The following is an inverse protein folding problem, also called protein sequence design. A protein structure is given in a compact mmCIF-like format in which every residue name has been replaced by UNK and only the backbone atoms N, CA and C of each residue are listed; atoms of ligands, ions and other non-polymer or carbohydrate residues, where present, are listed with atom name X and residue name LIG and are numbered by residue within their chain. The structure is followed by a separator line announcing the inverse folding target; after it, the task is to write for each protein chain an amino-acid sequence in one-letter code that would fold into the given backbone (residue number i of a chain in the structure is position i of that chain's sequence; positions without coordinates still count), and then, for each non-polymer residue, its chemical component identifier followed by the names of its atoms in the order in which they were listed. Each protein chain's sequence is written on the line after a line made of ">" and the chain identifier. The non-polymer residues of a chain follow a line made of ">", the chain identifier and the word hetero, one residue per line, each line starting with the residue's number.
data_IF_081328028609
#
_entry.id   IF_081328028609
#
_cell.length_a   1.000
_cell.length_b   1.000
_cell.length_c   1.000
_cell.angle_alpha   90.00
_cell.angle_beta   90.00
_cell.angle_gamma   90.00
#
_symmetry.space_group_name_H-M   'P 1'
#
loop_
_entity.id
_entity.type
_entity.pdbx_description
1 polymer ?
#
# COMPACT_ATOMS: atom_id res chain seq x y z
N UNK A 1 -1.72 9.83 29.33
CA UNK A 1 -1.54 10.19 27.94
C UNK A 1 -1.50 8.78 27.50
N UNK A 2 -0.14 8.07 27.64
CA UNK A 2 0.04 6.79 27.10
C UNK A 2 -0.91 6.30 26.84
N UNK A 3 -2.18 5.70 27.84
CA UNK A 3 -3.10 4.75 27.25
C UNK A 3 -3.86 5.36 25.99
N UNK A 4 -4.11 6.87 25.71
CA UNK A 4 -4.89 7.20 24.68
C UNK A 4 -4.28 7.36 23.39
N UNK A 5 -2.74 7.29 23.69
CA UNK A 5 -2.04 6.97 22.24
C UNK A 5 -1.42 5.66 21.59
N UNK A 6 -2.14 4.89 22.44
CA UNK A 6 -2.17 3.37 22.22
C UNK A 6 -3.18 3.16 21.77
N UNK A 7 -4.20 3.75 22.25
CA UNK A 7 -5.34 3.18 21.92
C UNK A 7 -5.62 3.97 20.15
N UNK A 8 -5.44 4.88 19.79
CA UNK A 8 -5.06 5.55 18.64
C UNK A 8 -4.36 4.41 17.74
N UNK A 9 -3.01 4.23 18.00
CA UNK A 9 -2.50 2.94 17.34
C UNK A 9 -2.85 2.04 16.80
N UNK A 10 -3.33 1.72 17.75
CA UNK A 10 -4.37 0.46 17.84
C UNK A 10 -5.44 0.38 16.92
N UNK A 11 -6.28 1.51 16.90
CA UNK A 11 -7.35 2.47 16.21
C UNK A 11 -6.81 2.41 14.12
N UNK A 12 -5.68 3.06 14.00
CA UNK A 12 -5.43 3.32 12.79
C UNK A 12 -4.76 1.96 12.20
N UNK A 13 -4.23 0.76 13.23
CA UNK A 13 -4.37 -0.70 12.65
C UNK A 13 -4.87 -1.59 12.21
N UNK A 14 -5.92 -1.35 12.98
CA UNK A 14 -7.60 -1.43 12.16
C UNK A 14 -7.68 -1.65 10.77
N UNK A 15 -8.33 0.10 11.05
CA UNK A 15 -8.63 0.78 9.77
C UNK A 15 -7.26 0.17 8.32
N UNK A 16 -5.88 0.22 8.77
CA UNK A 16 -5.26 -0.10 7.72
C UNK A 16 -5.58 -1.84 7.06
N UNK A 17 -5.61 -2.66 8.26
CA UNK A 17 -6.17 -3.83 7.94
C UNK A 17 -7.24 -3.66 7.30
N UNK A 18 -8.52 -3.09 7.34
CA UNK A 18 -9.62 -3.64 6.83
C UNK A 18 -9.45 -2.85 5.67
N UNK A 19 -8.60 -1.51 5.19
CA UNK A 19 -8.38 -1.50 3.94
C UNK A 19 -7.67 -2.28 3.05
N UNK A 20 -6.72 -2.99 3.56
CA UNK A 20 -6.08 -4.15 2.82
C UNK A 20 -6.90 -5.48 2.69
N UNK A 21 -7.75 -5.75 3.64
CA UNK A 21 -8.54 -6.44 2.98
C UNK A 21 -9.74 -6.25 2.31
N UNK A 22 -10.00 -5.30 1.65
CA UNK A 22 -11.52 -4.81 0.87
C UNK A 22 -10.19 -4.59 -0.58
N UNK A 23 -9.12 -4.10 -0.55
CA UNK A 23 -8.18 -3.90 -1.78
C UNK A 23 -8.15 -5.67 -2.25
N UNK A 24 -8.03 -6.20 -1.42
CA UNK A 24 -7.32 -7.84 -1.52
C UNK A 24 -8.77 -8.52 -1.75
N UNK A 25 -9.55 -8.21 -1.71
CA UNK A 25 -11.17 -8.69 -2.15
C UNK A 25 -11.42 -8.65 -3.38
N UNK A 26 -11.11 -7.16 -3.88
CA UNK A 26 -11.18 -6.58 -5.21
C UNK A 26 -10.21 -6.91 -6.41
N UNK A 27 -9.14 -7.12 -5.48
CA UNK A 27 -7.99 -8.26 -6.40
C UNK A 27 -8.49 -9.92 -6.84
N UNK A 28 -8.73 -10.28 -5.46
CA UNK A 28 -9.66 -11.48 -6.31
C UNK A 28 -10.66 -11.78 -7.18
N UNK A 29 -11.82 -10.53 -7.14
CA UNK A 29 -12.54 -10.30 -7.89
C UNK A 29 -12.05 -9.90 -9.11
N UNK A 30 -11.21 -9.11 -9.59
CA UNK A 30 -10.76 -9.37 -10.69
C UNK A 30 -10.09 -10.39 -11.25
N UNK A 31 -9.08 -10.75 -10.19
CA UNK A 31 -8.50 -12.19 -10.98
C UNK A 31 -9.57 -13.44 -11.31
N UNK A 32 -10.52 -13.74 -10.46
CA UNK A 32 -11.93 -14.07 -11.07
C UNK A 32 -12.35 -13.89 -12.59
N UNK A 33 -12.91 -12.60 -12.49
CA UNK A 33 -13.23 -12.13 -13.50
C UNK A 33 -12.81 -12.19 -14.60
N UNK A 34 -11.60 -11.88 -14.79
CA UNK A 34 -10.41 -12.91 -15.66
C UNK A 34 -10.75 -13.99 -16.35
N UNK A 35 -10.96 -14.72 -15.80
CA UNK A 35 -11.15 -16.09 -15.95
C UNK A 35 -10.04 -16.95 -15.54
N UNK A 36 -8.90 -16.10 -14.74
CA UNK A 36 -7.84 -17.00 -13.84
C UNK A 36 -8.30 -18.40 -13.04
N UNK A 37 -8.19 -19.28 -13.56
CA UNK A 37 -8.62 -20.47 -12.44
C UNK A 37 -7.64 -20.59 -11.58
N UNK A 38 -5.99 -20.81 -11.73
CA UNK A 38 -5.03 -21.34 -10.79
C UNK A 38 -5.33 -20.75 -9.39
N UNK A 39 -4.93 -21.75 -8.69
CA UNK A 39 -5.58 -21.66 -7.26
C UNK A 39 -4.20 -20.91 -6.54
N UNK A 40 -2.75 -20.89 -7.66
CA UNK A 40 -1.69 -20.68 -6.61
C UNK A 40 -1.13 -19.37 -7.26
N UNK A 41 -2.06 -18.24 -8.30
CA UNK A 41 -1.98 -17.16 -7.71
C UNK A 41 -2.34 -16.62 -6.58
N UNK A 42 -3.48 -16.92 -6.35
CA UNK A 42 -3.99 -16.81 -4.96
C UNK A 42 -3.39 -16.93 -3.89
N UNK A 43 -2.56 -17.83 -3.69
CA UNK A 43 -2.33 -18.38 -2.68
C UNK A 43 -0.58 -17.08 -2.60
N UNK A 44 -0.24 -17.67 -3.73
CA UNK A 44 1.22 -16.59 -4.19
C UNK A 44 0.92 -15.30 -3.34
N UNK A 45 -0.49 -14.42 -4.09
CA UNK A 45 -0.60 -13.60 -3.72
C UNK A 45 -1.07 -13.05 -1.95
N UNK A 46 -1.32 -14.34 -1.17
CA UNK A 46 -1.85 -14.06 0.09
C UNK A 46 -0.25 -14.07 0.82
N UNK A 47 0.13 -14.93 0.47
CA UNK A 47 2.00 -14.98 0.93
C UNK A 47 2.67 -13.98 0.83
N UNK A 48 2.65 -13.18 0.03
CA UNK A 48 3.53 -11.95 -0.45
C UNK A 48 2.70 -10.80 0.30
N UNK A 49 1.27 -10.77 0.40
CA UNK A 49 0.74 -9.51 1.32
C UNK A 49 1.15 -10.25 3.18
N UNK A 50 0.77 -10.92 2.99
CA UNK A 50 1.39 -11.63 4.83
C UNK A 50 2.70 -11.22 4.99
N UNK A 51 4.17 -11.35 4.10
CA UNK A 51 5.06 -11.25 4.36
C UNK A 51 5.58 -9.52 4.52
N UNK A 52 4.58 -9.19 3.36
CA UNK A 52 5.10 -7.68 3.37
C UNK A 52 4.07 -6.51 4.68
N UNK A 53 3.36 -7.46 4.99
CA UNK A 53 2.18 -6.70 6.10
C UNK A 53 3.36 -7.00 7.88
N UNK A 54 3.88 -8.44 7.50
CA UNK A 54 4.82 -8.58 8.36
C UNK A 54 6.05 -7.19 8.71
N UNK A 55 6.50 -7.22 7.60
CA UNK A 55 7.66 -6.43 7.60
C UNK A 55 7.51 -4.72 7.70
N UNK A 56 6.02 -4.60 7.60
CA UNK A 56 5.25 -3.20 8.04
C UNK A 56 4.92 -3.13 9.23
N UNK A 57 4.61 -4.17 9.82
CA UNK A 57 4.22 -4.05 11.33
C UNK A 57 5.77 -4.18 12.13
N UNK A 58 6.95 -4.70 11.32
CA UNK A 58 8.39 -5.10 12.06
C UNK A 58 8.89 -3.62 11.86
N UNK A 59 8.91 -2.67 10.50
CA UNK A 59 9.26 -1.61 10.67
C UNK A 59 9.08 -0.24 11.27
N UNK A 60 7.31 -0.43 11.00
CA UNK A 60 6.56 0.60 12.11
C UNK A 60 6.87 0.49 13.73
N UNK A 61 6.95 -1.05 14.03
CA UNK A 61 7.17 -1.02 15.78
C UNK A 61 8.77 -0.63 16.04
N UNK A 62 9.70 -1.43 15.70
CA UNK A 62 10.96 -1.49 15.71
C UNK A 62 11.65 -0.17 15.93
N UNK A 63 11.05 0.88 14.87
CA UNK A 63 11.39 2.55 14.32
C UNK A 63 12.62 2.40 13.58
N UNK A 64 12.45 1.11 12.72
CA UNK A 64 13.42 0.66 12.01
C UNK A 64 13.48 1.49 10.44
N UNK A 65 14.25 2.24 10.45
CA UNK A 65 14.82 3.07 8.84
C UNK A 65 15.21 2.84 7.60
N UNK A 66 15.48 1.38 7.12
CA UNK A 66 16.71 0.72 6.47
C UNK A 66 17.33 1.49 5.38
N UNK A 67 16.60 2.51 4.89
CA UNK A 67 17.21 3.54 4.32
C UNK A 67 17.87 4.69 4.52
N UNK A 68 18.08 5.10 5.91
CA UNK A 68 18.36 6.10 6.53
C UNK A 68 16.75 7.48 7.00
N UNK A 69 17.54 7.69 8.19
CA UNK A 69 16.51 7.98 9.05
C UNK A 69 15.62 8.96 9.04
N UNK A 70 13.89 9.07 9.65
CA UNK A 70 13.35 9.80 9.65
C UNK A 70 12.43 11.28 8.56
N UNK A 71 13.59 11.72 8.17
CA UNK A 71 13.35 12.41 6.75
C UNK A 71 13.02 12.43 5.46
N UNK A 72 12.94 10.95 5.37
CA UNK A 72 12.71 10.63 3.63
C UNK A 72 11.71 10.66 3.17
N UNK A 73 11.15 10.15 2.35
CA UNK A 73 10.38 10.83 0.87
C UNK A 73 8.82 10.23 1.69
N UNK A 74 8.95 8.79 2.32
CA UNK A 74 8.26 8.46 3.17
C UNK A 74 7.14 9.54 4.02
N UNK A 75 8.13 10.48 5.09
CA UNK A 75 7.54 11.57 5.73
C UNK A 75 7.49 13.22 5.09
N UNK A 76 7.67 13.18 3.53
CA UNK A 76 7.01 14.15 2.81
C UNK A 76 5.72 13.58 2.30
N UNK A 77 5.67 12.51 1.68
CA UNK A 77 4.74 11.61 1.05
C UNK A 77 3.25 12.14 2.14
N UNK A 78 3.40 11.30 3.40
CA UNK A 78 2.53 11.67 4.49
C UNK A 78 2.28 12.30 4.60
N UNK A 79 3.17 13.78 4.80
CA UNK A 79 2.85 15.31 4.72
C UNK A 79 1.85 15.65 3.83
N UNK A 80 2.10 15.44 2.81
CA UNK A 80 1.70 15.82 1.54
C UNK A 80 0.16 15.24 1.45
N UNK A 81 0.04 13.83 1.94
CA UNK A 81 -1.30 13.40 1.32
C UNK A 81 -2.47 13.61 2.69
N UNK A 82 -1.79 14.17 4.17
CA UNK A 82 -2.45 14.82 4.75
C UNK A 82 -2.87 15.88 5.15
N UNK A 83 -1.69 17.03 4.60
CA UNK A 83 -2.87 18.44 3.92
C UNK A 83 -4.12 17.70 2.68
N UNK A 84 -3.78 17.23 1.61
CA UNK A 84 -4.70 16.92 0.90
C UNK A 84 -5.77 16.37 1.08
N UNK A 85 -5.86 15.48 2.28
CA UNK A 85 -7.07 14.72 2.56
C UNK A 85 -7.64 15.37 4.09
N UNK A 86 -7.39 17.05 4.09
CA UNK A 86 -8.02 17.76 4.89
C UNK A 86 -8.96 18.52 3.54
N UNK A 87 -8.55 18.79 2.73
CA UNK A 87 -8.87 19.69 1.44
C UNK A 87 -10.19 18.66 0.87
N UNK A 88 -9.40 17.30 1.04
CA UNK A 88 -10.89 16.29 0.45
C UNK A 88 -12.42 16.38 1.43
N UNK A 89 -11.72 16.20 2.39
CA UNK A 89 -12.59 16.67 3.31
C UNK A 89 -13.63 17.80 3.77
N UNK A 90 -13.30 18.63 3.01
CA UNK A 90 -13.71 19.85 2.78
C UNK A 90 -14.10 20.40 1.41
N UNK A 91 -14.87 18.95 0.93
CA UNK A 91 -15.20 19.24 -0.75
C UNK A 91 -14.42 20.09 -1.64
N UNK A 92 -12.85 20.03 -1.61
CA UNK A 92 -11.87 20.62 -2.13
C UNK A 92 -10.99 19.48 -2.48
N UNK A 93 -11.64 19.24 -4.24
CA UNK A 93 -10.73 17.93 -4.78
C UNK A 93 -9.47 18.70 -5.85
N UNK A 94 -9.77 19.45 -5.71
CA UNK A 94 -8.44 20.63 -6.50
C UNK A 94 -6.96 20.24 -5.70
N UNK A 95 -5.85 20.10 -6.64
CA UNK A 95 -4.59 19.66 -6.53
C UNK A 95 -4.23 20.88 -6.79
N UNK A 96 -4.09 21.91 -7.69
CA UNK A 96 -3.75 22.86 -7.94
C UNK A 96 -3.20 23.71 -6.87
N UNK A 97 -2.18 24.49 -7.30
CA UNK A 97 -1.27 25.22 -6.29
C UNK A 97 0.07 24.12 -5.44
N UNK A 98 -0.42 22.65 -5.30
CA UNK A 98 0.25 21.70 -4.36
C UNK A 98 1.64 22.06 -5.13
N UNK A 99 1.93 22.60 -5.97
CA UNK A 99 3.43 22.15 -6.85
C UNK A 99 4.03 23.68 -6.07
N UNK A 100 3.40 24.47 -5.69
CA UNK A 100 3.75 25.98 -5.21
C UNK A 100 4.22 25.61 -4.30
N UNK A 101 3.44 24.68 -3.37
CA UNK A 101 4.09 24.08 -1.83
C UNK A 101 5.20 23.64 -1.74
N UNK A 102 4.71 22.50 -2.75
CA UNK A 102 6.12 21.22 -2.63
C UNK A 102 6.65 20.89 -4.13
N UNK A 103 7.40 22.43 -4.71
CA UNK A 103 8.08 21.87 -5.67
C UNK A 103 9.06 21.07 -6.41
N UNK A 104 9.62 20.78 -4.90
CA UNK A 104 10.53 19.42 -4.76
C UNK A 104 10.27 17.99 -5.14
N UNK A 105 8.71 17.64 -5.69
CA UNK A 105 7.93 16.51 -5.85
C UNK A 105 7.30 16.64 -7.00
N UNK A 106 7.64 17.56 -8.05
CA UNK A 106 7.17 17.23 -9.22
C UNK A 106 7.01 15.82 -10.45
N UNK A 107 7.53 14.63 -9.61
CA UNK A 107 7.29 13.44 -10.48
C UNK A 107 7.12 12.00 -9.67
N UNK A 108 6.02 12.64 -8.72
CA UNK A 108 5.99 11.56 -7.52
C UNK A 108 4.50 12.48 -7.01
N UNK A 109 3.52 13.03 -7.58
CA UNK A 109 2.78 13.89 -7.14
C UNK A 109 1.18 12.99 -6.84
N UNK A 110 1.31 11.45 -7.73
CA UNK A 110 -0.11 10.67 -7.64
C UNK A 110 0.11 9.48 -6.71
N UNK A 111 1.15 9.33 -6.22
CA UNK A 111 1.03 8.70 -5.13
C UNK A 111 0.78 9.49 -3.59
N UNK A 112 0.95 10.39 -3.10
CA UNK A 112 0.37 11.34 -2.53
C UNK A 112 -1.02 11.75 -2.39
N UNK A 113 -1.44 11.82 -3.52
CA UNK A 113 -3.02 12.15 -3.98
C UNK A 113 -3.88 10.82 -3.76
N UNK A 114 -3.79 9.51 -4.14
CA UNK A 114 -4.10 8.24 -3.57
C UNK A 114 -3.93 8.18 -2.15
N UNK A 115 -2.87 8.38 -1.28
CA UNK A 115 -3.14 8.23 0.19
C UNK A 115 -3.76 9.22 0.54
N UNK A 116 -4.01 10.15 -0.08
CA UNK A 116 -5.06 11.31 0.61
C UNK A 116 -6.40 11.46 0.68
N UNK A 117 -6.94 10.53 -0.42
CA UNK A 117 -8.13 9.63 -0.95
C UNK A 117 -8.41 9.01 -0.03
N UNK A 118 -7.44 7.73 0.64
CA UNK A 118 -7.84 6.69 1.76
C UNK A 118 -7.39 7.53 3.24
N UNK A 119 -6.48 8.81 2.91
CA UNK A 119 -6.56 9.54 4.74
C UNK A 119 -8.44 10.37 4.51
N UNK A 120 -8.63 10.57 3.62
CA UNK A 120 -9.99 11.03 3.75
C UNK A 120 -10.70 9.84 4.14
N UNK A 121 -10.88 9.31 3.61
CA UNK A 121 -11.90 8.38 3.87
C UNK A 121 -11.87 7.59 5.53
N UNK A 122 -10.53 7.85 6.02
CA UNK A 122 -10.12 6.83 7.47
C UNK A 122 -9.65 7.98 8.35
N UNK A 123 -8.04 8.11 8.18
CA UNK A 123 -7.37 8.49 9.26
C UNK A 123 -6.27 9.23 8.12
N UNK A 124 -5.28 9.97 8.29
CA UNK A 124 -4.03 10.62 8.50
C UNK A 124 -3.09 9.85 9.04
N UNK A 125 -2.68 8.28 9.05
CA UNK A 125 -1.70 7.45 9.51
C UNK A 125 -0.49 7.03 8.45
N UNK A 126 0.39 6.99 8.96
CA UNK A 126 1.45 6.79 8.15
C UNK A 126 1.47 5.13 8.11
N UNK A 127 1.02 4.05 9.09
CA UNK A 127 1.00 2.78 8.89
C UNK A 127 0.05 2.30 7.81
N UNK A 128 -1.19 3.01 7.57
CA UNK A 128 -2.29 3.17 5.80
C UNK A 128 -0.62 3.28 5.15
N UNK A 129 -0.12 3.80 4.49
CA UNK A 129 0.42 4.12 3.60
C UNK A 129 1.45 3.01 3.60
N UNK A 130 2.08 2.73 4.62
CA UNK A 130 2.81 1.35 4.37
C UNK A 130 2.16 0.32 3.66
N UNK A 131 0.69 0.22 4.74
CA UNK A 131 0.13 -0.99 3.67
C UNK A 131 -0.42 -0.96 3.01
N UNK A 132 -0.60 0.46 2.05
CA UNK A 132 -0.77 0.23 0.74
C UNK A 132 0.48 -0.20 -0.13
N UNK A 133 1.78 0.50 0.41
CA UNK A 133 3.19 -0.41 -0.15
C UNK A 133 2.98 -1.58 -0.25
N UNK A 134 2.51 -2.18 0.90
CA UNK A 134 2.71 -3.76 0.82
C UNK A 134 1.18 -4.46 0.07
N UNK A 135 0.63 -3.77 -0.37
CA UNK A 135 -0.33 -4.40 -1.26
C UNK A 135 0.09 -4.18 -2.42
N UNK A 136 1.18 -2.39 -2.93
CA UNK A 136 0.86 -2.48 -4.25
C UNK A 136 2.61 -3.87 -4.53
N UNK A 137 3.23 -4.00 -3.36
CA UNK A 137 3.72 -5.02 -3.56
C UNK A 137 3.64 -6.29 -4.04
N UNK A 138 2.63 -6.73 -2.99
CA UNK A 138 2.03 -8.05 -3.37
C UNK A 138 1.55 -8.19 -4.64
N UNK A 139 0.74 -7.04 -5.44
CA UNK A 139 0.00 -6.72 -6.27
C UNK A 139 0.97 -6.73 -7.80
N UNK A 140 2.39 -6.69 -7.40
CA UNK A 140 3.47 -6.69 -8.43
C UNK A 140 3.84 -8.43 -8.82
N UNK A 141 3.55 -9.29 -7.43
CA UNK A 141 3.93 -10.28 -7.75
C UNK A 141 3.33 -11.02 -8.11
N UNK A 142 1.74 -11.00 -8.37
CA UNK A 142 0.87 -11.35 -9.55
C UNK A 142 1.08 -11.37 -10.36
N UNK A 143 1.33 -10.11 -11.07
CA UNK A 143 1.47 -9.60 -12.55
C UNK A 143 3.05 -10.39 -13.02
N UNK A 144 3.50 -10.37 -12.03
CA UNK A 144 5.15 -11.35 -12.36
C UNK A 144 4.53 -12.81 -12.58
N UNK A 145 3.85 -13.25 -12.10
CA UNK A 145 3.25 -14.51 -12.09
C UNK A 145 2.63 -14.90 -13.57
N UNK A 146 1.87 -13.33 -13.60
CA UNK A 146 0.97 -13.70 -15.01
C UNK A 146 1.46 -13.49 -16.14
N UNK A 147 3.13 -12.78 -16.48
CA UNK A 147 3.87 -11.96 -17.42
C UNK A 147 4.73 -13.49 -17.50
N UNK A 148 5.25 -14.33 -16.45
CA UNK A 148 6.13 -15.42 -16.57
C UNK A 148 4.71 -16.81 -17.35
N UNK A 149 3.44 -16.43 -17.29
CA UNK A 149 2.43 -17.44 -18.09
C UNK A 149 2.66 -16.89 -19.42
N UNK A 150 2.13 -15.76 -19.77
CA UNK A 150 2.19 -15.27 -21.06
C UNK A 150 3.64 -15.65 -21.82
N UNK A 151 4.32 -15.47 -21.33
CA UNK A 151 5.38 -15.84 -21.95
C UNK A 151 6.15 -17.31 -22.05
N UNK A 152 4.86 -18.13 -21.60
CA UNK A 152 5.16 -19.45 -21.90
C UNK A 152 5.61 -20.98 -20.82
N UNK A 153 5.66 -19.83 -19.84
CA UNK A 153 5.98 -20.39 -18.49
C UNK A 153 4.36 -21.21 -17.58
N UNK A 154 5.44 -22.63 -16.79
CA UNK A 154 4.29 -23.20 -16.51
C UNK A 154 3.58 -22.49 -15.37
N UNK A 155 2.84 -23.03 -14.69
CA UNK A 155 2.07 -22.98 -13.35
C UNK A 155 3.25 -22.78 -12.44
N UNK A 156 4.22 -23.85 -12.37
CA UNK A 156 5.17 -24.11 -11.10
C UNK A 156 6.32 -22.90 -11.53
N UNK A 157 6.82 -22.78 -12.74
CA UNK A 157 7.67 -21.78 -13.18
C UNK A 157 6.84 -20.34 -12.44
N UNK A 158 5.93 -20.05 -12.95
CA UNK A 158 5.23 -18.43 -12.13
C UNK A 158 5.30 -18.61 -10.85
N UNK A 159 4.24 -19.71 -10.31
CA UNK A 159 4.72 -19.55 -8.86
C UNK A 159 6.51 -19.80 -8.26
N UNK A 160 6.97 -19.71 -8.68
CA UNK A 160 8.47 -20.35 -7.83
C UNK A 160 8.91 -18.60 -8.18
N UNK A 161 9.00 -18.17 -9.62
CA UNK A 161 9.60 -16.89 -9.89
C UNK A 161 8.86 -15.83 -8.90
N UNK A 162 7.27 -15.65 -8.45
CA UNK A 162 6.49 -15.02 -7.43
C UNK A 162 6.79 -15.48 -6.11
N UNK A 163 7.39 -16.35 -5.84
CA UNK A 163 7.84 -16.68 -4.59
C UNK A 163 9.32 -16.02 -4.42
N UNK A 164 10.46 -16.21 -5.38
CA UNK A 164 11.46 -15.48 -5.42
C UNK A 164 11.42 -14.18 -5.19
N UNK A 165 10.67 -13.14 -5.59
CA UNK A 165 10.23 -12.07 -5.82
C UNK A 165 10.10 -11.03 -4.53
N UNK A 166 8.83 -12.03 -3.75
CA UNK A 166 8.33 -12.03 -2.14
C UNK A 166 9.16 -11.28 -1.24
#
# INVERSE_FOLDING_TARGET
>A
MVQKINETIMQDIYIGIFIIAALSFLVFLLINKIGIKDKKIYLLFLIAILIHLLAVVFIYYANFYPFGGGAGDQSKYHQMATELSERFRQGNFSIKGFDEIYPTLYVSHYYPVVLAVLYALAAPSMIIGMCLNAWFAALSIVFLYLIVKEIGGTDNNAFLAGLIAT
#
